data_IF_894853327042
#
_entry.id   IF_894853327042
#
_cell.length_a   1.000
_cell.length_b   1.000
_cell.length_c   1.000
_cell.angle_alpha   90.00
_cell.angle_beta   90.00
_cell.angle_gamma   90.00
#
_symmetry.space_group_name_H-M   'P 1'
#
loop_
_entity.id
_entity.type
_entity.pdbx_description
1 polymer ?
#
# COMPACT_ATOMS: atom_id res chain seq x y z
N UNK A 1 9.27 -27.92 4.18
CA UNK A 1 9.71 -26.55 4.46
C UNK A 1 10.74 -26.14 3.59
N UNK A 2 12.23 -26.94 3.59
CA UNK A 2 12.81 -26.01 2.34
C UNK A 2 12.16 -26.09 0.92
N UNK A 3 11.44 -26.83 0.77
CA UNK A 3 11.10 -25.88 -0.73
C UNK A 3 9.77 -24.90 -0.44
N UNK A 4 9.47 -24.89 0.27
CA UNK A 4 8.45 -23.92 0.11
C UNK A 4 9.43 -22.07 0.35
N UNK A 5 10.22 -22.26 1.12
CA UNK A 5 11.12 -21.02 1.42
C UNK A 5 12.51 -21.10 0.32
N UNK A 6 12.30 -21.66 -0.64
CA UNK A 6 13.04 -21.66 -1.84
C UNK A 6 11.89 -20.72 -3.18
N UNK A 7 10.87 -21.58 -2.79
CA UNK A 7 9.57 -20.56 -3.84
C UNK A 7 9.58 -19.25 -3.37
N UNK A 8 9.49 -18.99 -1.97
CA UNK A 8 9.41 -17.64 -1.68
C UNK A 8 10.40 -16.88 -1.76
N UNK A 9 11.03 -17.39 -1.70
CA UNK A 9 12.88 -16.63 -2.01
C UNK A 9 12.63 -16.28 -3.53
N UNK A 10 12.18 -17.08 -4.60
CA UNK A 10 12.15 -17.37 -6.23
C UNK A 10 10.69 -15.64 -6.71
N UNK A 11 9.60 -15.95 -5.83
CA UNK A 11 8.73 -14.95 -5.74
C UNK A 11 9.25 -13.12 -5.05
N UNK A 12 9.63 -13.40 -4.28
CA UNK A 12 10.59 -12.00 -3.74
C UNK A 12 11.57 -11.26 -4.49
N UNK A 13 12.52 -12.61 -5.42
CA UNK A 13 13.35 -11.88 -6.33
C UNK A 13 12.53 -11.65 -7.67
N UNK A 14 11.64 -12.18 -7.85
CA UNK A 14 10.52 -11.45 -8.98
C UNK A 14 10.74 -10.22 -8.73
N UNK A 15 9.62 -9.95 -7.03
CA UNK A 15 8.97 -8.85 -7.40
C UNK A 15 10.10 -7.89 -7.16
N UNK A 16 11.20 -7.99 -6.53
CA UNK A 16 11.87 -7.08 -7.22
C UNK A 16 12.81 -6.69 -7.99
N UNK A 17 12.72 -7.62 -8.99
CA UNK A 17 13.54 -7.38 -10.84
C UNK A 17 12.66 -7.20 -11.45
N UNK A 18 11.27 -7.03 -11.11
CA UNK A 18 10.35 -6.38 -12.28
C UNK A 18 9.95 -5.18 -11.09
N UNK A 19 10.71 -4.62 -10.44
CA UNK A 19 10.56 -3.18 -9.65
C UNK A 19 8.91 -3.35 -9.00
N UNK A 20 8.19 -4.16 -9.56
CA UNK A 20 6.09 -3.94 -8.25
C UNK A 20 7.35 -3.96 -6.92
N UNK A 21 7.88 -4.60 -6.15
CA UNK A 21 8.03 -3.89 -4.90
C UNK A 21 8.61 -2.57 -4.62
N UNK A 22 8.97 -2.00 -5.50
CA UNK A 22 9.78 -0.33 -5.26
C UNK A 22 8.40 0.66 -5.85
N UNK A 23 7.61 0.20 -6.37
CA UNK A 23 6.31 0.40 -7.43
C UNK A 23 5.17 0.74 -6.07
N UNK A 24 5.11 -0.15 -5.72
CA UNK A 24 3.90 -0.78 -4.53
C UNK A 24 4.26 0.65 -3.43
N UNK A 25 5.73 0.57 -2.78
CA UNK A 25 6.44 0.88 -1.75
C UNK A 25 6.07 2.37 -1.94
N UNK A 26 6.80 3.13 -3.36
CA UNK A 26 6.46 4.64 -3.41
C UNK A 26 5.55 5.17 -3.68
N UNK A 27 4.43 4.18 -4.19
CA UNK A 27 3.16 4.41 -3.89
C UNK A 27 2.00 4.69 -2.73
N UNK A 28 2.24 3.62 -2.17
CA UNK A 28 1.86 3.81 -1.12
C UNK A 28 2.29 4.48 0.37
N UNK A 29 3.83 4.96 -0.06
CA UNK A 29 4.39 5.90 0.81
C UNK A 29 3.96 7.35 0.78
N UNK A 30 4.04 7.75 -0.25
CA UNK A 30 3.39 8.74 -1.43
C UNK A 30 2.71 9.31 -0.49
N UNK A 31 1.10 8.41 -0.76
CA UNK A 31 0.09 8.56 -0.58
C UNK A 31 -0.06 8.71 1.19
N UNK A 32 0.52 7.70 1.97
CA UNK A 32 1.03 8.18 3.36
C UNK A 32 1.39 9.48 3.98
N UNK A 33 2.42 10.07 3.01
CA UNK A 33 2.77 11.71 3.02
C UNK A 33 1.95 12.76 2.99
N UNK A 34 0.96 12.30 1.81
CA UNK A 34 0.02 13.44 1.43
C UNK A 34 -0.95 13.17 2.09
N UNK A 35 -1.88 11.87 2.88
CA UNK A 35 -3.10 12.56 3.30
C UNK A 35 -3.04 13.36 4.92
N UNK A 36 -1.90 13.10 5.28
CA UNK A 36 -2.08 14.13 6.66
C UNK A 36 -2.00 16.24 6.16
N UNK A 37 -1.01 16.34 4.86
CA UNK A 37 -0.71 16.88 4.03
C UNK A 37 -2.05 17.84 3.56
N UNK A 38 -2.65 16.83 2.72
CA UNK A 38 -3.87 17.37 2.16
C UNK A 38 -5.14 17.59 3.72
N UNK A 39 -5.05 17.05 4.66
CA UNK A 39 -6.00 17.38 6.00
C UNK A 39 -5.83 18.29 6.54
N UNK A 40 -4.52 19.00 6.54
CA UNK A 40 -4.17 20.44 7.25
C UNK A 40 -4.50 21.47 6.27
N UNK A 41 -4.13 20.89 5.21
CA UNK A 41 -4.39 22.48 3.62
C UNK A 41 -5.87 22.19 3.06
N UNK A 42 -6.83 21.15 3.53
CA UNK A 42 -7.89 21.36 3.00
C UNK A 42 -8.79 22.87 3.37
N UNK A 43 -8.67 22.81 4.20
CA UNK A 43 -9.81 24.54 4.44
C UNK A 43 -9.15 25.33 3.99
N UNK A 44 -7.79 25.60 4.00
CA UNK A 44 -7.15 26.52 2.84
C UNK A 44 -7.36 26.88 1.26
N UNK A 45 -7.22 25.71 1.05
CA UNK A 45 -7.84 24.91 -0.60
C UNK A 45 -9.24 25.56 -0.98
N UNK A 46 -10.31 25.30 0.04
CA UNK A 46 -11.53 25.89 0.42
C UNK A 46 -12.10 27.35 0.29
N UNK A 47 -10.95 28.12 0.76
CA UNK A 47 -10.82 29.44 0.87
C UNK A 47 -10.87 29.84 -0.64
N UNK A 48 -9.70 29.55 -1.52
CA UNK A 48 -9.81 29.91 -2.16
C UNK A 48 -10.77 30.40 -3.66
N UNK A 49 -12.25 29.39 -3.07
CA UNK A 49 -13.22 29.39 -4.03
C UNK A 49 -13.97 30.60 -4.02
N UNK A 50 -14.88 31.00 -5.11
CA UNK A 50 -15.76 32.40 -4.71
C UNK A 50 -16.80 31.27 -3.68
N UNK A 51 -17.09 32.10 -2.41
CA UNK A 51 -18.08 31.62 -1.66
C UNK A 51 -17.65 30.70 -0.67
N UNK A 52 -16.40 30.25 -0.93
CA UNK A 52 -15.44 29.11 0.06
C UNK A 52 -15.12 29.63 1.44
N UNK A 53 -15.35 30.85 1.74
CA UNK A 53 -15.46 31.26 3.09
C UNK A 53 -16.41 30.53 4.25
N UNK A 54 -17.62 30.88 4.03
CA UNK A 54 -18.78 30.26 4.45
C UNK A 54 -19.15 29.13 4.27
N UNK A 55 -18.05 27.93 3.68
CA UNK A 55 -18.12 26.75 3.74
C UNK A 55 -16.92 26.26 4.81
N UNK A 56 -15.68 27.01 4.46
CA UNK A 56 -14.39 26.87 5.11
C UNK A 56 -14.37 27.19 6.66
N UNK A 57 -15.64 28.01 7.08
CA UNK A 57 -16.53 28.37 8.45
C UNK A 57 -17.26 26.98 8.92
N UNK A 58 -17.96 26.05 8.41
CA UNK A 58 -18.53 24.91 8.44
C UNK A 58 -17.59 24.04 8.81
N UNK A 59 -16.23 24.36 8.45
CA UNK A 59 -15.29 22.68 8.78
C UNK A 59 -14.43 23.20 9.71
N UNK A 60 -14.71 21.78 10.49
CA UNK A 60 -13.88 21.96 12.09
C UNK A 60 -12.25 22.27 11.88
N UNK A 61 -11.83 22.71 12.78
CA UNK A 61 -10.13 23.12 12.55
C UNK A 61 -9.33 21.41 12.38
N UNK A 62 -9.07 21.71 11.46
CA UNK A 62 -8.43 20.41 11.20
C UNK A 62 -7.83 19.08 12.45
N UNK A 63 -7.85 18.25 12.68
CA UNK A 63 -7.16 17.72 13.98
C UNK A 63 -6.27 16.15 13.87
N UNK A 64 -5.28 16.02 14.47
CA UNK A 64 -4.59 14.71 14.01
C UNK A 64 -5.31 13.74 13.87
N UNK A 65 -6.14 13.37 14.34
CA UNK A 65 -6.87 12.24 14.25
C UNK A 65 -7.89 12.02 12.92
N UNK A 66 -8.31 13.52 12.45
CA UNK A 66 -8.54 13.70 11.22
C UNK A 66 -7.67 13.08 9.74
N UNK A 67 -6.46 13.32 9.97
CA UNK A 67 -5.58 13.67 9.33
C UNK A 67 -5.16 11.38 9.15
N UNK A 68 -5.36 11.21 10.31
CA UNK A 68 -4.92 9.77 10.08
C UNK A 68 -6.29 8.66 10.00
N UNK A 69 -7.49 9.36 9.77
CA UNK A 69 -8.64 8.89 9.51
C UNK A 69 -8.43 8.86 7.80
N UNK A 70 -8.34 9.96 7.14
CA UNK A 70 -8.33 9.98 6.05
C UNK A 70 -7.16 9.24 4.92
N UNK A 71 -5.71 9.34 6.15
CA UNK A 71 -5.14 8.40 5.54
C UNK A 71 -5.34 6.81 5.61
N UNK A 72 -6.21 6.63 6.41
CA UNK A 72 -7.16 4.88 6.60
C UNK A 72 -8.05 4.63 5.41
N UNK A 73 -8.55 6.06 4.90
CA UNK A 73 -9.51 6.11 4.11
C UNK A 73 -8.43 5.84 2.52
N UNK A 74 -7.67 6.10 2.40
CA UNK A 74 -6.94 6.46 0.96
C UNK A 74 -6.27 4.76 1.26
N UNK A 75 -5.80 4.36 2.41
CA UNK A 75 -4.66 3.30 2.67
C UNK A 75 -5.71 2.10 2.10
N UNK A 76 -7.13 2.31 2.55
CA UNK A 76 -8.41 1.13 2.16
C UNK A 76 -8.66 1.15 0.67
N UNK A 77 -8.82 2.42 0.21
CA UNK A 77 -8.98 2.18 -1.09
C UNK A 77 -7.98 2.10 -2.04
N UNK A 78 -7.08 2.75 -2.56
CA UNK A 78 -5.59 2.62 -2.63
C UNK A 78 -4.67 1.02 -2.85
N UNK A 79 -4.83 1.22 -1.92
CA UNK A 79 -3.98 0.05 -1.17
C UNK A 79 -5.00 -1.64 -1.89
N UNK A 80 -6.42 -1.43 -1.45
CA UNK A 80 -6.89 -2.70 -2.15
C UNK A 80 -7.35 -2.79 -3.36
N UNK A 81 -7.46 -1.88 -4.17
CA UNK A 81 -6.69 -1.83 -5.99
C UNK A 81 -5.86 -2.44 -6.34
N UNK A 82 -4.71 -1.94 -5.19
CA UNK A 82 -3.03 -2.50 -5.61
C UNK A 82 -2.59 -3.64 -5.42
N UNK A 83 -3.66 -4.18 -4.30
CA UNK A 83 -3.75 -5.58 -4.12
C UNK A 83 -4.82 -6.63 -4.91
N UNK A 84 -5.33 -5.72 -5.23
CA UNK A 84 -6.58 -6.75 -6.53
C UNK A 84 -5.29 -6.69 -7.78
N UNK A 85 -4.83 -5.54 -8.29
CA UNK A 85 -4.38 -5.60 -9.71
C UNK A 85 -3.01 -6.40 -9.75
N UNK A 86 -2.59 -6.70 -8.48
CA UNK A 86 -0.85 -7.13 -8.36
C UNK A 86 -1.38 -8.83 -8.55
N UNK A 87 -2.62 -9.00 -7.52
CA UNK A 87 -2.90 -10.85 -7.51
C UNK A 87 -4.03 -11.61 -8.73
N UNK A 88 -4.09 -10.68 -9.97
CA UNK A 88 -5.12 -10.75 -10.85
C UNK A 88 -4.02 -11.60 -11.57
N UNK A 89 -3.09 -10.89 -11.67
CA UNK A 89 -1.63 -11.88 -12.69
C UNK A 89 -0.79 -12.35 -12.07
N UNK A 90 -0.90 -12.93 -10.95
CA UNK A 90 -0.19 -13.77 -10.26
C UNK A 90 0.58 -15.25 -10.41
N UNK A 91 -0.93 -15.44 -10.99
CA UNK A 91 -1.26 -17.13 -11.21
C UNK A 91 -1.26 -17.13 -12.71
N UNK A 92 -2.48 -16.23 -13.80
CA UNK A 92 -2.51 -16.69 -14.95
C UNK A 92 -1.20 -16.03 -15.90
N UNK A 93 -0.40 -15.08 -15.36
CA UNK A 93 0.14 -14.95 -16.52
C UNK A 93 1.40 -15.95 -16.65
N UNK A 94 1.75 -16.95 -15.65
CA UNK A 94 2.59 -17.83 -15.30
C UNK A 94 1.97 -19.52 -15.81
N UNK A 95 0.58 -18.94 -15.75
CA UNK A 95 0.22 -20.16 -16.68
C UNK A 95 0.29 -20.32 -18.49
N UNK A 96 -0.19 -19.22 -18.56
CA UNK A 96 -0.15 -18.27 -19.95
C UNK A 96 1.11 -18.34 -20.93
N UNK A 97 2.77 -18.20 -20.09
CA UNK A 97 3.88 -18.56 -20.41
C UNK A 97 4.33 -19.44 -20.78
N UNK A 98 3.54 -20.53 -20.24
CA UNK A 98 4.09 -22.10 -19.51
C UNK A 98 5.33 -21.94 -18.88
N UNK A 99 5.52 -21.16 -17.69
CA UNK A 99 6.19 -21.38 -16.73
C UNK A 99 5.85 -21.93 -15.83
N UNK A 100 3.91 -21.86 -14.79
CA UNK A 100 3.49 -23.12 -14.29
C UNK A 100 3.89 -24.19 -13.91
N UNK A 101 3.73 -24.77 -15.54
CA UNK A 101 4.16 -25.85 -16.18
C UNK A 101 5.59 -26.92 -15.63
N UNK A 102 6.60 -25.97 -16.10
CA UNK A 102 7.55 -26.20 -15.51
C UNK A 102 8.56 -26.28 -14.06
N UNK A 103 7.52 -25.33 -13.25
CA UNK A 103 7.61 -25.62 -11.88
C UNK A 103 6.46 -26.91 -11.38
N UNK A 104 5.75 -27.29 -11.75
CA UNK A 104 4.55 -28.57 -11.90
C UNK A 104 5.68 -29.86 -12.17
N UNK A 105 6.21 -29.87 -12.99
CA UNK A 105 7.20 -31.16 -13.23
C UNK A 105 8.23 -31.31 -11.55
N UNK A 106 8.29 -30.60 -10.50
CA UNK A 106 9.06 -30.65 -10.02
C UNK A 106 8.21 -31.56 -9.00
N UNK A 107 8.67 -32.86 -7.97
CA UNK A 107 8.01 -32.79 -6.76
C UNK A 107 7.58 -31.65 -5.65
N UNK A 108 6.67 -30.68 -6.18
CA UNK A 108 6.09 -29.33 -5.17
C UNK A 108 4.79 -29.58 -5.15
N UNK A 109 4.15 -30.11 -3.46
CA UNK A 109 2.89 -29.76 -3.18
C UNK A 109 1.93 -28.12 -4.18
N UNK A 110 0.83 -28.17 -5.01
CA UNK A 110 0.07 -27.36 -5.80
C UNK A 110 0.04 -26.43 -4.54
N UNK A 111 -0.76 -26.66 -3.34
CA UNK A 111 -0.91 -25.67 -1.94
C UNK A 111 0.79 -24.69 -1.82
N UNK A 112 1.67 -25.60 -1.64
CA UNK A 112 3.05 -24.78 -1.51
C UNK A 112 3.28 -24.04 -2.76
N UNK A 113 3.46 -24.02 -3.88
CA UNK A 113 3.25 -22.84 -4.92
C UNK A 113 2.49 -21.90 -4.71
N UNK A 114 1.14 -22.05 -4.11
CA UNK A 114 -0.07 -21.03 -4.39
C UNK A 114 0.31 -20.21 -3.10
N UNK A 115 0.70 -20.74 -2.17
CA UNK A 115 0.83 -19.94 -0.60
C UNK A 115 2.04 -19.15 -0.44
N UNK A 116 3.62 -20.28 -1.42
CA UNK A 116 4.32 -18.92 -2.15
C UNK A 116 4.36 -17.34 -2.16
N UNK A 117 3.17 -17.77 -3.29
CA UNK A 117 2.86 -16.45 -4.06
C UNK A 117 1.78 -15.62 -3.55
N UNK A 118 1.21 -15.84 -2.32
CA UNK A 118 0.48 -15.39 -1.67
C UNK A 118 1.32 -15.10 -0.52
N UNK A 119 2.29 -15.51 0.23
CA UNK A 119 2.98 -14.80 1.19
C UNK A 119 4.10 -13.76 0.82
N UNK A 120 4.44 -14.08 -0.17
CA UNK A 120 5.18 -13.41 -1.17
C UNK A 120 4.55 -11.81 -1.28
N UNK A 121 3.12 -11.83 -1.69
CA UNK A 121 2.35 -10.46 -2.12
C UNK A 121 2.09 -10.00 -0.60
N UNK A 122 1.79 -10.93 0.27
CA UNK A 122 1.26 -10.19 1.58
C UNK A 122 2.18 -9.14 2.14
N UNK A 123 3.68 -9.93 1.98
CA UNK A 123 5.24 -9.31 2.76
C UNK A 123 5.28 -8.40 2.02
N UNK A 124 4.92 -8.20 0.81
CA UNK A 124 4.87 -7.02 0.15
C UNK A 124 4.41 -5.35 0.60
N UNK A 125 3.20 -6.48 0.53
CA UNK A 125 2.05 -5.08 1.10
C UNK A 125 1.72 -4.37 2.35
N UNK A 126 2.52 -5.57 3.30
CA UNK A 126 2.85 -5.40 5.03
C UNK A 126 3.81 -4.42 5.09
N UNK A 127 5.13 -4.95 4.23
CA UNK A 127 6.33 -3.90 4.25
C UNK A 127 6.15 -2.74 3.51
N UNK A 128 4.65 -2.64 2.55
CA UNK A 128 5.27 -0.70 1.69
C UNK A 128 3.55 -0.64 3.36
N UNK A 129 3.14 -0.70 3.77
CA UNK A 129 1.76 -0.28 4.64
C UNK A 129 2.79 0.15 5.85
N UNK A 130 3.25 -0.63 6.16
CA UNK A 130 4.26 -0.44 7.63
C UNK A 130 4.85 1.29 7.12
N UNK A 131 6.17 1.11 6.05
CA UNK A 131 6.61 1.97 5.69
C UNK A 131 5.63 3.50 5.37
N UNK A 132 4.71 3.46 4.65
CA UNK A 132 3.97 3.96 4.56
C UNK A 132 2.89 4.97 5.78
N UNK A 133 2.56 3.91 6.83
CA UNK A 133 2.36 4.39 8.50
C UNK A 133 3.15 5.32 9.20
N UNK A 134 4.59 4.69 9.47
CA UNK A 134 5.50 5.56 9.43
C UNK A 134 5.47 6.78 8.69
N UNK A 135 5.58 7.02 7.53
CA UNK A 135 5.88 8.11 7.03
C UNK A 135 4.88 9.37 7.18
N UNK A 136 3.57 8.31 7.53
CA UNK A 136 2.69 9.30 7.93
C UNK A 136 2.45 10.02 9.08
N UNK A 137 2.86 9.01 10.30
CA UNK A 137 3.45 8.98 11.56
C UNK A 137 4.16 9.97 12.03
N UNK A 138 5.37 10.37 10.80
CA UNK A 138 6.24 11.42 11.07
C UNK A 138 5.67 12.81 10.57
N UNK A 139 4.82 12.13 9.09
CA UNK A 139 4.34 13.63 8.57
C UNK A 139 3.41 14.32 9.59
N UNK A 140 2.46 13.93 10.13
CA UNK A 140 1.32 14.05 11.48
C UNK A 140 2.37 15.12 12.81
N UNK A 141 3.27 14.52 12.62
CA UNK A 141 3.71 14.49 14.25
C UNK A 141 4.39 16.18 14.08
N UNK A 142 5.20 16.31 12.28
CA UNK A 142 5.84 17.13 12.09
C UNK A 142 5.14 18.54 12.13
N UNK A 143 3.57 18.23 11.43
CA UNK A 143 2.81 19.23 11.09
C UNK A 143 1.85 19.60 12.34
N UNK A 144 1.29 18.41 13.19
CA UNK A 144 0.23 18.93 14.16
C UNK A 144 0.91 18.73 15.50
N UNK A 145 2.14 18.35 15.43
CA UNK A 145 2.48 17.71 16.76
C UNK A 145 2.56 16.69 17.56
N UNK A 146 2.88 16.70 19.08
CA UNK A 146 2.72 15.12 19.34
C UNK A 146 1.09 14.96 19.59
N UNK A 147 1.32 14.01 19.20
CA UNK A 147 -0.14 13.04 19.07
C UNK A 147 -0.51 13.13 20.49
N UNK A 148 -1.33 14.10 21.47
CA UNK A 148 -1.59 13.99 22.47
C UNK A 148 -2.78 12.81 22.62
N UNK A 149 -3.03 11.60 23.48
CA UNK A 149 -3.37 10.48 23.59
C UNK A 149 -4.83 10.80 24.61
#
# INVERSE_FOLDING_TARGET
MKSFFVLLRKEWLEQWRTYRLLVVGVVLVVFGLLSPLIAKYTPELIKLVPEGEAIAALIPTPTALEAVAQYLKNMSQFGGILALLLTMGAVAQEKDKGTAAMMLVKPLPRLAFLAAKFAALALMFAASLALAGLACYYYTWLMFGPLDA
#
